data_IF_424122717252
#
_entry.id   IF_424122717252
#
_cell.length_a   1.000
_cell.length_b   1.000
_cell.length_c   1.000
_cell.angle_alpha   90.00
_cell.angle_beta   90.00
_cell.angle_gamma   90.00
#
_symmetry.space_group_name_H-M   'P 1'
#
loop_
_entity.id
_entity.type
_entity.pdbx_description
1 polymer ?
#
# COMPACT_ATOMS: atom_id res chain seq x y z
N UNK A 1 -21.93 5.19 12.91
CA UNK A 1 -20.70 5.05 12.51
C UNK A 1 -21.03 4.63 10.97
N UNK A 2 -20.07 6.03 10.49
CA UNK A 2 -20.45 5.78 8.80
C UNK A 2 -19.30 5.05 8.09
N UNK A 3 -19.53 4.26 6.99
CA UNK A 3 -18.79 3.40 6.86
C UNK A 3 -18.81 3.28 5.01
N UNK A 4 -17.68 3.03 4.32
CA UNK A 4 -17.04 2.65 3.35
C UNK A 4 -17.08 1.33 2.72
N UNK A 5 -18.24 0.30 2.58
CA UNK A 5 -18.47 -0.96 2.47
C UNK A 5 -18.19 -1.74 3.47
N UNK A 6 -17.10 -2.24 3.75
CA UNK A 6 -16.74 -2.97 5.31
C UNK A 6 -16.29 -1.95 6.24
N UNK A 7 -15.23 -1.19 5.59
CA UNK A 7 -14.62 -0.22 6.32
C UNK A 7 -15.54 0.66 7.27
N UNK A 8 -15.09 0.75 8.40
CA UNK A 8 -15.56 1.63 9.56
C UNK A 8 -14.96 2.85 9.86
N UNK A 9 -15.36 4.57 9.63
CA UNK A 9 -14.96 5.40 9.15
C UNK A 9 -14.35 5.83 10.25
N UNK A 10 -13.66 6.49 11.10
CA UNK A 10 -13.60 7.42 11.94
C UNK A 10 -14.54 8.70 12.51
N UNK A 11 -14.62 9.16 13.71
CA UNK A 11 -15.45 9.91 13.84
C UNK A 11 -15.26 11.29 13.16
N UNK A 12 -13.89 12.03 13.52
CA UNK A 12 -13.60 12.87 12.98
C UNK A 12 -13.55 13.13 11.25
N UNK A 13 -13.94 11.84 10.64
CA UNK A 13 -14.39 11.80 9.00
C UNK A 13 -15.49 12.50 8.98
N UNK A 14 -16.66 12.93 9.89
CA UNK A 14 -17.71 13.67 9.87
C UNK A 14 -17.23 14.85 10.23
N UNK A 15 -15.99 15.31 10.48
CA UNK A 15 -15.94 17.16 10.94
C UNK A 15 -15.42 17.86 9.78
N UNK A 16 -16.27 18.69 9.35
CA UNK A 16 -15.68 19.80 7.67
C UNK A 16 -14.73 19.86 7.74
N UNK A 17 -14.02 20.60 8.53
CA UNK A 17 -12.46 21.16 9.06
C UNK A 17 -11.21 20.25 8.40
N UNK A 18 -12.10 18.73 8.73
CA UNK A 18 -10.67 18.20 8.27
C UNK A 18 -10.60 18.18 6.96
N UNK A 19 -11.40 18.39 6.07
CA UNK A 19 -11.51 18.62 4.72
C UNK A 19 -11.04 19.52 4.26
N UNK A 20 -10.44 20.54 5.26
CA UNK A 20 -9.40 21.68 4.28
C UNK A 20 -8.72 21.44 5.25
N UNK A 21 -7.11 21.87 4.34
CA UNK A 21 -6.18 22.04 5.03
C UNK A 21 -5.81 22.99 5.96
N UNK A 22 -5.43 23.11 6.96
CA UNK A 22 -5.44 23.96 8.46
C UNK A 22 -4.12 24.55 7.97
N UNK A 23 -4.95 26.57 8.63
CA UNK A 23 -3.67 27.19 8.51
C UNK A 23 -2.56 27.05 9.28
N UNK A 24 -3.24 27.11 10.74
CA UNK A 24 -2.56 26.91 11.78
C UNK A 24 -1.36 25.60 11.40
N UNK A 25 -0.08 25.38 12.10
CA UNK A 25 0.57 24.99 12.10
C UNK A 25 0.63 23.58 12.55
N UNK A 26 0.52 23.43 14.38
CA UNK A 26 0.13 22.55 15.37
C UNK A 26 -1.24 21.51 14.57
N UNK A 27 -2.22 22.35 14.47
CA UNK A 27 -3.76 21.92 14.02
C UNK A 27 -3.27 20.95 12.91
N UNK A 28 -2.77 21.23 11.54
CA UNK A 28 -2.45 20.56 10.40
C UNK A 28 -1.33 19.55 10.77
N UNK A 29 -0.75 19.81 11.37
CA UNK A 29 0.37 18.54 11.69
C UNK A 29 -0.61 17.54 12.26
N UNK A 30 -1.32 17.76 13.28
CA UNK A 30 -1.93 16.95 13.84
C UNK A 30 -3.27 15.98 12.79
N UNK A 31 -3.76 16.82 11.87
CA UNK A 31 -4.49 16.78 10.57
C UNK A 31 -3.79 15.75 9.57
N UNK A 32 -2.38 15.91 9.12
CA UNK A 32 -1.78 15.64 8.11
C UNK A 32 -1.60 14.08 9.12
N UNK A 33 -1.43 14.02 10.59
CA UNK A 33 -0.90 12.41 10.75
C UNK A 33 -2.08 11.54 11.10
N UNK A 34 -3.50 12.24 10.98
CA UNK A 34 -4.86 11.76 11.06
C UNK A 34 -5.18 10.98 9.76
N UNK A 35 -4.65 11.66 8.55
CA UNK A 35 -4.77 11.61 7.05
C UNK A 35 -3.94 10.20 6.79
N UNK A 36 -2.39 10.79 7.29
CA UNK A 36 -1.82 9.65 6.85
C UNK A 36 -1.91 8.07 7.56
N UNK A 37 -2.65 7.96 8.88
CA UNK A 37 -2.88 6.72 9.60
C UNK A 37 -4.16 6.62 8.54
N UNK A 38 -5.51 7.14 8.50
CA UNK A 38 -6.46 6.78 7.56
C UNK A 38 -6.61 6.06 6.38
N UNK A 39 -5.62 7.04 5.53
CA UNK A 39 -4.92 6.43 4.35
C UNK A 39 -4.52 5.03 4.38
N UNK A 40 -3.32 4.57 5.39
CA UNK A 40 -2.86 3.32 5.23
C UNK A 40 -3.89 2.13 5.66
N UNK A 41 -4.59 2.55 6.63
CA UNK A 41 -5.21 1.60 7.33
C UNK A 41 -6.46 1.42 6.25
N UNK A 42 -6.86 2.68 5.63
CA UNK A 42 -8.25 2.03 4.29
C UNK A 42 -7.49 1.19 3.27
N UNK A 43 -6.33 1.67 2.67
CA UNK A 43 -5.91 1.23 1.35
C UNK A 43 -5.18 -0.52 1.80
N UNK A 44 -4.73 -0.42 3.15
CA UNK A 44 -4.62 -1.98 4.08
C UNK A 44 -6.02 -2.86 4.09
N UNK A 45 -6.49 -2.15 4.18
CA UNK A 45 -8.15 -3.19 4.53
C UNK A 45 -8.55 -3.47 3.22
N UNK A 46 -8.89 -2.24 2.13
CA UNK A 46 -9.11 -2.40 0.75
C UNK A 46 -8.59 -3.08 -0.38
N UNK A 47 -7.25 -3.42 -0.21
CA UNK A 47 -5.69 -3.76 -0.92
C UNK A 47 -5.22 -3.07 -1.85
N UNK A 48 -5.87 -1.57 -1.62
CA UNK A 48 -5.24 -0.62 -2.28
C UNK A 48 -4.18 -0.15 -2.44
N UNK A 49 -3.31 -0.52 -3.36
CA UNK A 49 -1.66 -0.35 -3.46
C UNK A 49 -1.64 0.95 -4.37
N UNK A 50 -2.20 1.81 -5.25
CA UNK A 50 -2.09 2.63 -6.00
C UNK A 50 -3.17 4.11 -5.66
N UNK A 51 -2.74 5.44 -5.35
CA UNK A 51 -3.64 6.51 -5.44
C UNK A 51 -3.25 7.44 -6.97
N UNK A 52 -4.05 7.19 -7.16
CA UNK A 52 -3.96 8.77 -8.23
C UNK A 52 -4.62 9.96 -7.81
N UNK A 53 -3.69 11.25 -7.98
CA UNK A 53 -4.02 12.97 -7.40
C UNK A 53 -4.76 13.22 -8.04
N UNK A 54 -5.79 12.57 -9.28
CA UNK A 54 -6.63 13.18 -9.71
C UNK A 54 -7.74 12.77 -10.02
N UNK A 55 -7.41 11.46 -9.21
CA UNK A 55 -8.26 10.14 -9.85
C UNK A 55 -9.04 10.19 -8.29
N UNK A 56 -10.68 9.62 -8.35
CA UNK A 56 -11.69 9.78 -7.50
C UNK A 56 -10.83 8.64 -6.58
N UNK A 57 -11.33 9.09 -4.91
CA UNK A 57 -10.66 8.03 -4.70
C UNK A 57 -11.30 8.14 -3.04
N UNK A 58 -11.95 6.84 -2.39
CA UNK A 58 -13.03 7.34 -1.61
C UNK A 58 -13.16 8.37 -0.27
N UNK A 59 -11.79 8.45 -0.11
CA UNK A 59 -11.87 8.66 1.66
C UNK A 59 -11.42 10.52 1.33
N UNK A 60 -11.16 10.75 -0.58
CA UNK A 60 -10.71 12.47 -0.62
C UNK A 60 -12.74 13.20 -1.10
N UNK A 61 -13.40 12.30 -0.65
CA UNK A 61 -14.82 12.83 -0.57
C UNK A 61 -15.94 12.07 0.47
N UNK A 62 -16.29 13.05 0.94
CA UNK A 62 -17.42 12.98 2.04
C UNK A 62 -19.03 13.70 1.41
N UNK A 63 -19.75 12.89 0.87
CA UNK A 63 -20.78 13.20 0.51
C UNK A 63 -22.02 13.75 1.77
N UNK A 64 -21.50 13.24 3.10
CA UNK A 64 -23.08 13.27 3.92
C UNK A 64 -22.30 14.34 4.61
N UNK A 65 -21.32 15.07 4.88
CA UNK A 65 -21.18 16.15 4.87
C UNK A 65 -20.67 17.35 3.89
N UNK A 66 -21.05 17.10 2.76
CA UNK A 66 -20.67 18.28 1.75
C UNK A 66 -19.30 18.25 1.50
N UNK A 67 -18.53 17.76 1.62
CA UNK A 67 -17.03 17.84 1.81
C UNK A 67 -16.02 16.93 0.60
N UNK A 68 -15.28 17.83 -0.05
CA UNK A 68 -14.37 17.47 -0.88
C UNK A 68 -12.85 17.69 -0.67
N UNK A 69 -12.22 16.97 -0.59
CA UNK A 69 -10.53 17.79 -0.87
C UNK A 69 -9.90 17.90 -1.76
N UNK A 70 -9.59 19.45 -1.39
CA UNK A 70 -8.61 20.05 -2.81
C UNK A 70 -7.73 19.77 -3.68
N UNK A 71 -7.13 19.76 -4.39
CA UNK A 71 -6.06 19.19 -5.31
C UNK A 71 -4.83 19.20 -4.41
N UNK A 72 -4.63 20.55 -3.58
CA UNK A 72 -3.39 21.05 -2.69
C UNK A 72 -3.49 20.08 -1.32
N UNK A 73 -4.91 20.07 -0.81
CA UNK A 73 -4.79 19.09 -0.16
C UNK A 73 -4.17 17.78 0.06
N UNK A 74 -4.77 16.87 -1.21
CA UNK A 74 -4.69 15.51 -1.58
C UNK A 74 -2.92 15.45 -1.51
N UNK A 75 -2.64 16.23 -2.33
CA UNK A 75 -0.59 16.38 -2.85
C UNK A 75 0.11 16.38 -1.29
N UNK A 76 -0.28 17.41 -0.42
CA UNK A 76 -0.28 17.68 0.51
C UNK A 76 -0.09 16.41 1.76
N UNK A 77 -1.22 15.84 1.58
CA UNK A 77 -1.23 14.60 2.43
C UNK A 77 -0.51 13.35 1.93
N UNK A 78 -0.46 12.75 0.38
CA UNK A 78 0.29 12.19 0.01
C UNK A 78 1.63 12.28 -0.14
N UNK A 79 2.48 13.54 -0.53
CA UNK A 79 3.67 13.84 -0.16
C UNK A 79 4.38 14.06 1.48
N UNK A 80 3.33 13.97 2.65
CA UNK A 80 3.45 13.79 3.61
C UNK A 80 3.94 11.54 4.21
N UNK A 81 3.39 11.48 3.50
CA UNK A 81 3.66 9.72 3.31
C UNK A 81 4.31 9.34 2.85
N UNK A 82 5.28 10.19 1.37
CA UNK A 82 6.03 9.91 0.85
C UNK A 82 7.73 10.30 1.54
N UNK A 83 7.47 11.56 2.33
CA UNK A 83 8.51 12.09 3.26
C UNK A 83 8.90 10.96 3.99
N UNK A 84 8.11 10.00 5.08
CA UNK A 84 8.03 9.44 5.73
C UNK A 84 8.55 7.82 4.97
N UNK A 85 8.76 7.38 4.02
CA UNK A 85 8.68 6.29 3.35
C UNK A 85 7.73 5.34 3.30
N UNK A 86 6.22 5.82 3.32
CA UNK A 86 5.36 5.18 3.61
C UNK A 86 4.25 5.37 2.09
N UNK A 87 4.56 6.07 1.75
CA UNK A 87 4.21 6.01 -0.08
C UNK A 87 5.25 6.48 -1.38
N UNK A 88 5.20 6.61 -2.28
CA UNK A 88 6.13 6.43 -3.30
C UNK A 88 5.40 6.87 -4.65
N UNK A 89 5.91 8.32 -5.53
CA UNK A 89 5.61 8.89 -6.79
C UNK A 89 5.67 7.52 -7.86
N UNK A 90 5.18 7.35 -8.77
CA UNK A 90 5.45 6.56 -9.32
C UNK A 90 5.88 6.65 -10.81
N UNK A 91 5.84 7.99 -10.92
CA UNK A 91 5.94 9.04 -12.24
C UNK A 91 6.38 10.29 -11.51
N UNK A 92 7.06 11.34 -12.72
CA UNK A 92 7.93 12.23 -12.43
C UNK A 92 6.80 13.19 -12.22
N UNK A 93 5.73 13.22 -12.99
CA UNK A 93 4.74 13.85 -12.65
C UNK A 93 3.81 13.63 -11.59
N UNK A 94 3.81 13.12 -10.51
CA UNK A 94 3.53 12.73 -9.35
C UNK A 94 1.84 12.82 -9.47
N UNK A 95 1.46 11.77 -10.64
CA UNK A 95 -0.05 11.98 -11.00
C UNK A 95 -0.32 10.17 -10.17
N UNK A 96 0.59 9.17 -9.75
CA UNK A 96 0.33 8.14 -9.67
C UNK A 96 0.97 7.99 -7.72
N UNK A 97 0.24 7.53 -6.74
CA UNK A 97 1.70 7.19 -5.68
C UNK A 97 1.09 5.93 -5.49
N UNK A 98 2.16 5.26 -5.11
CA UNK A 98 2.07 3.47 -4.87
C UNK A 98 2.19 3.36 -3.14
N UNK A 99 1.13 3.30 -2.35
CA UNK A 99 0.94 3.34 -1.14
C UNK A 99 1.43 1.82 -0.50
N UNK A 100 2.59 2.47 0.69
CA UNK A 100 3.02 1.39 1.60
C UNK A 100 2.74 1.20 2.68
N UNK A 101 1.69 -0.06 3.28
CA UNK A 101 0.75 -0.04 4.12
C UNK A 101 2.17 -0.42 5.23
N UNK A 102 2.80 -1.59 4.49
CA UNK A 102 3.43 -2.51 5.43
C UNK A 102 5.20 -1.63 3.90
N UNK A 103 6.27 -1.49 4.75
CA UNK A 103 7.96 -0.79 4.31
C UNK A 103 7.94 -2.57 3.26
N UNK A 104 8.96 -2.33 2.76
CA UNK A 104 9.11 -3.31 1.50
C UNK A 104 9.96 -4.23 2.38
N UNK A 105 10.75 -3.71 3.94
CA UNK A 105 11.73 -4.74 4.09
C UNK A 105 10.40 -5.71 5.35
N UNK A 106 9.29 -4.94 5.63
CA UNK A 106 8.53 -5.54 6.33
C UNK A 106 7.66 -6.43 5.63
N UNK A 107 7.13 -6.28 4.31
CA UNK A 107 6.79 -7.62 3.06
C UNK A 107 8.12 -8.37 2.82
N UNK A 108 9.36 -8.06 2.91
CA UNK A 108 10.21 -9.28 2.77
C UNK A 108 10.10 -10.14 3.78
N UNK A 109 10.14 -9.93 5.00
CA UNK A 109 9.66 -10.52 6.13
C UNK A 109 8.60 -11.41 6.19
N UNK A 110 7.60 -10.45 5.70
CA UNK A 110 5.98 -11.25 5.61
C UNK A 110 6.40 -12.22 4.27
N UNK A 111 7.13 -12.26 3.30
CA UNK A 111 7.09 -13.31 2.32
C UNK A 111 8.11 -14.58 2.80
N UNK A 112 9.22 -13.94 3.33
CA UNK A 112 10.12 -15.35 4.27
C UNK A 112 9.16 -16.18 5.11
N UNK A 113 8.30 -15.48 6.21
CA UNK A 113 7.20 -15.82 6.66
C UNK A 113 6.22 -17.19 6.08
N UNK A 114 6.13 -16.54 5.07
CA UNK A 114 4.89 -17.28 4.02
C UNK A 114 5.52 -18.49 3.67
N UNK A 115 6.47 -18.38 3.01
CA UNK A 115 7.39 -19.94 2.39
C UNK A 115 7.73 -20.62 3.58
N UNK A 116 8.03 -20.20 4.49
CA UNK A 116 8.58 -21.09 5.90
C UNK A 116 7.17 -22.05 6.47
N UNK A 117 6.51 -21.16 6.75
CA UNK A 117 5.02 -21.33 7.15
C UNK A 117 3.69 -22.62 6.43
N UNK A 118 4.44 -22.41 5.15
CA UNK A 118 3.99 -23.19 4.22
C UNK A 118 4.85 -24.66 3.02
N UNK A 119 6.12 -24.67 3.83
CA UNK A 119 6.81 -25.66 3.29
C UNK A 119 7.46 -25.51 2.50
N UNK A 120 7.41 -23.86 1.10
CA UNK A 120 7.84 -23.78 0.09
C UNK A 120 9.38 -23.45 -0.24
N UNK A 121 10.38 -23.84 0.60
CA UNK A 121 11.38 -23.01 0.86
C UNK A 121 12.51 -23.82 0.11
N UNK A 122 12.54 -24.96 -0.51
CA UNK A 122 12.82 -25.90 -1.52
C UNK A 122 12.26 -25.93 -2.82
N UNK A 123 10.48 -25.38 -3.04
CA UNK A 123 10.04 -24.98 -4.45
C UNK A 123 10.19 -24.20 -5.12
N UNK A 124 10.43 -24.23 -6.35
CA UNK A 124 10.39 -23.13 -7.61
C UNK A 124 8.83 -22.24 -7.60
N UNK A 125 8.55 -21.40 -7.28
CA UNK A 125 7.45 -20.38 -7.24
C UNK A 125 7.37 -19.50 -8.12
N UNK A 126 6.15 -18.95 -8.66
CA UNK A 126 6.28 -18.31 -9.80
C UNK A 126 5.61 -16.71 -9.04
N UNK A 127 5.82 -15.34 -9.77
CA UNK A 127 5.27 -14.21 -8.88
C UNK A 127 3.97 -14.02 -8.49
N UNK A 128 3.51 -14.86 -9.51
CA UNK A 128 1.70 -15.12 -9.48
C UNK A 128 1.36 -15.78 -8.49
N UNK A 129 2.03 -17.08 -8.15
CA UNK A 129 1.87 -18.04 -7.73
C UNK A 129 1.50 -17.57 -5.73
N UNK A 130 2.98 -16.87 -5.50
CA UNK A 130 2.72 -15.83 -4.49
C UNK A 130 1.43 -14.93 -4.06
N UNK A 131 1.39 -13.91 -5.09
CA UNK A 131 0.16 -12.98 -4.97
C UNK A 131 -1.51 -13.90 -5.29
N UNK A 132 -1.51 -14.74 -6.02
CA UNK A 132 -3.23 -14.92 -6.22
C UNK A 132 -2.76 -16.87 -6.18
N UNK A 133 -2.11 -17.72 -5.80
CA UNK A 133 -2.42 -19.16 -5.13
C UNK A 133 -2.84 -19.14 -4.03
N UNK A 134 -3.31 -20.49 -3.58
CA UNK A 134 -3.94 -21.02 -2.84
C UNK A 134 -3.28 -20.75 -1.28
N UNK A 135 -2.51 -20.89 -1.50
CA UNK A 135 -1.30 -20.98 0.29
C UNK A 135 -1.19 -19.76 -0.07
N UNK A 136 -1.22 -18.73 -0.45
CA UNK A 136 -1.51 -16.98 -0.08
C UNK A 136 -2.79 -16.38 0.07
N UNK A 137 -3.85 -16.72 0.26
CA UNK A 137 -5.23 -16.96 0.40
C UNK A 137 -5.76 -16.46 2.19
N UNK A 138 -5.96 -15.67 2.89
CA UNK A 138 -6.66 -14.92 3.84
C UNK A 138 -5.38 -14.72 4.74
N UNK A 139 -3.83 -14.70 3.91
CA UNK A 139 -2.43 -13.65 4.08
C UNK A 139 -3.35 -11.99 3.31
N UNK A 140 -1.78 -11.34 4.05
CA UNK A 140 -1.79 -10.03 2.89
C UNK A 140 -0.84 -9.83 2.39
N UNK A 141 -0.01 -11.09 1.56
CA UNK A 141 -0.12 -10.90 0.18
C UNK A 141 -0.47 -11.76 -0.84
N UNK A 142 -2.33 -11.90 -0.35
CA UNK A 142 -2.95 -12.02 -1.46
C UNK A 142 -3.38 -10.86 -2.07
N UNK A 143 -3.17 -10.58 -3.58
CA UNK A 143 -4.01 -9.29 -4.07
C UNK A 143 -2.14 -8.50 -4.25
N UNK A 144 -1.68 -8.58 -3.16
CA UNK A 144 -0.39 -7.71 -2.78
C UNK A 144 -0.13 -6.97 -4.59
N UNK A 145 0.04 -5.78 -4.92
CA UNK A 145 0.77 -5.43 -5.85
C UNK A 145 1.94 -6.00 -6.40
N UNK A 146 1.99 -5.86 -7.81
CA UNK A 146 3.24 -6.88 -8.46
C UNK A 146 4.39 -6.16 -8.31
N UNK A 147 4.42 -4.75 -7.97
CA UNK A 147 5.18 -3.52 -7.68
C UNK A 147 5.76 -4.25 -6.46
N UNK A 148 5.35 -3.99 -5.96
CA UNK A 148 4.99 -3.77 -4.41
C UNK A 148 6.07 -4.91 -4.04
N UNK A 149 5.75 -6.33 -4.92
CA UNK A 149 5.96 -7.98 -4.07
C UNK A 149 7.77 -7.98 -4.55
N UNK A 150 7.82 -7.81 -6.39
CA UNK A 150 9.06 -7.17 -7.08
C UNK A 150 10.10 -6.58 -6.07
N UNK A 151 9.98 -5.57 -6.04
CA UNK A 151 10.63 -4.49 -4.73
C UNK A 151 11.11 -5.48 -3.84
N UNK A 152 10.32 -6.20 -2.54
CA UNK A 152 10.59 -6.87 -1.79
C UNK A 152 11.41 -8.32 -2.32
N UNK A 153 10.81 -9.00 -2.97
CA UNK A 153 11.78 -10.34 -3.32
C UNK A 153 13.04 -9.93 -3.94
N UNK A 154 12.93 -8.70 -4.64
CA UNK A 154 14.97 -8.31 -5.11
C UNK A 154 15.50 -8.02 -3.98
N UNK A 155 14.97 -6.87 -2.82
CA UNK A 155 15.21 -6.97 -1.65
C UNK A 155 16.17 -8.50 -1.00
N UNK A 156 15.19 -9.21 -0.72
CA UNK A 156 15.93 -11.18 -0.62
C UNK A 156 16.74 -11.38 -1.35
N UNK A 157 16.61 -10.83 -2.63
CA UNK A 157 17.88 -11.72 -3.49
C UNK A 157 19.37 -10.96 -3.53
N UNK A 158 19.26 -9.49 -3.32
CA UNK A 158 20.17 -8.77 -3.10
C UNK A 158 20.70 -9.42 -1.76
N UNK A 159 20.04 -10.04 -0.52
CA UNK A 159 20.69 -10.66 0.44
C UNK A 159 20.99 -11.82 0.45
N UNK A 160 21.15 -12.77 -0.62
CA UNK A 160 21.51 -13.78 -0.77
C UNK A 160 20.39 -14.78 -0.15
N UNK A 161 19.04 -14.14 -0.23
CA UNK A 161 17.87 -15.04 0.50
C UNK A 161 17.12 -16.17 -0.25
N UNK A 162 17.41 -15.23 -1.66
CA UNK A 162 16.41 -16.05 -2.81
C UNK A 162 17.41 -15.73 -4.01
N UNK A 163 16.70 -16.27 -5.31
CA UNK A 163 17.28 -16.10 -6.56
C UNK A 163 15.60 -16.10 -7.52
N UNK A 164 15.70 -14.63 -8.40
CA UNK A 164 14.81 -14.28 -8.99
C UNK A 164 15.59 -15.06 -10.67
N UNK A 165 14.72 -16.02 -11.15
CA UNK A 165 14.38 -16.42 -12.70
C UNK A 165 13.65 -15.84 -13.74
N UNK A 166 13.96 -14.92 -14.69
CA UNK A 166 13.54 -14.67 -15.89
C UNK A 166 12.89 -16.03 -16.80
N UNK A 167 11.47 -15.90 -16.53
CA UNK A 167 11.21 -16.90 -17.68
C UNK A 167 10.92 -16.45 -18.85
N UNK A 168 9.68 -16.73 -20.09
CA UNK A 168 9.63 -16.05 -21.34
C UNK A 168 9.11 -14.67 -21.35
N UNK A 169 8.26 -14.58 -20.47
CA UNK A 169 7.31 -13.25 -20.15
C UNK A 169 7.38 -13.17 -18.45
N UNK A 170 6.97 -11.51 -18.51
CA UNK A 170 6.90 -11.21 -16.94
C UNK A 170 6.02 -12.26 -16.18
N UNK A 171 4.86 -12.51 -16.39
CA UNK A 171 4.25 -13.33 -15.86
C UNK A 171 4.78 -14.66 -15.53
N UNK A 172 5.71 -15.29 -15.96
CA UNK A 172 6.77 -16.63 -15.43
C UNK A 172 7.50 -16.20 -15.19
N UNK A 173 8.01 -14.84 -14.43
CA UNK A 173 9.31 -14.46 -13.51
C UNK A 173 9.06 -16.04 -12.22
N UNK A 174 10.31 -17.04 -12.23
CA UNK A 174 10.46 -17.75 -11.06
C UNK A 174 10.87 -17.03 -9.76
N UNK A 175 11.10 -17.58 -8.78
CA UNK A 175 11.62 -17.45 -7.49
C UNK A 175 11.60 -18.73 -7.01
N UNK A 176 13.26 -18.81 -6.23
CA UNK A 176 13.20 -20.18 -5.84
C UNK A 176 14.07 -19.38 -4.50
N UNK A 177 13.72 -19.73 -3.14
CA UNK A 177 14.34 -19.44 -1.67
C UNK A 177 15.61 -20.28 -1.72
N UNK A 178 16.54 -20.13 -0.65
CA UNK A 178 17.94 -20.24 -0.14
C UNK A 178 18.02 -19.98 1.43
N UNK A 179 16.46 -20.72 2.10
CA UNK A 179 16.67 -20.09 3.48
C UNK A 179 16.45 -21.51 4.58
#
# INVERSE_FOLDING_TARGET
MQKLGDFKLPQFFNYPPYFTLQPVRDTREKQVQLWKELILDYCRTQKIFVIGLEEEFPLFSNPAIERTLSHEARDAFLLALVSEGRAEWMDKGHRKCLILWHRIQDWADCILNFVKDNGLEDSVMTVEEIRSGTESQGTDLHGMDRTVLMRALRLLEHKGKLAIFKGTSADDEGVKFSI
#
